data_IF_891338357743
#
_entry.id   IF_891338357743
#
_cell.length_a   1.000
_cell.length_b   1.000
_cell.length_c   1.000
_cell.angle_alpha   90.00
_cell.angle_beta   90.00
_cell.angle_gamma   90.00
#
_symmetry.space_group_name_H-M   'P 1'
#
loop_
_entity.id
_entity.type
_entity.pdbx_description
1 polymer ?
#
# COMPACT_ATOMS: atom_id res chain seq x y z
N UNK A 1 7.47 -11.97 -9.47
CA UNK A 1 7.29 -10.42 -8.59
C UNK A 1 6.23 -11.14 -7.99
N UNK A 2 5.45 -10.31 -6.60
CA UNK A 2 4.50 -10.37 -6.18
C UNK A 2 3.61 -9.37 -6.43
N UNK A 3 2.26 -9.56 -6.83
CA UNK A 3 1.22 -8.70 -7.23
C UNK A 3 1.53 -7.42 -6.53
N UNK A 4 1.74 -7.07 -5.43
CA UNK A 4 1.71 -5.79 -4.49
C UNK A 4 3.34 -5.05 -4.90
N UNK A 5 4.14 -5.98 -5.08
CA UNK A 5 5.55 -5.52 -5.62
C UNK A 5 5.63 -5.12 -7.27
N UNK A 6 4.92 -5.51 -7.88
CA UNK A 6 4.19 -4.63 -9.15
C UNK A 6 3.49 -3.72 -8.88
N UNK A 7 2.09 -3.72 -7.95
CA UNK A 7 1.31 -1.92 -7.80
C UNK A 7 1.98 -1.10 -6.82
N UNK A 8 2.92 -1.57 -6.01
CA UNK A 8 3.72 0.06 -6.03
C UNK A 8 5.03 0.48 -6.97
N UNK A 9 5.49 -1.17 -7.19
CA UNK A 9 6.43 -0.13 -8.44
C UNK A 9 5.53 0.32 -9.52
N UNK A 10 4.48 0.54 -10.22
CA UNK A 10 3.71 1.04 -11.19
C UNK A 10 3.34 2.52 -10.48
N UNK A 11 2.67 2.46 -8.93
CA UNK A 11 2.58 3.93 -8.47
C UNK A 11 3.70 4.91 -8.39
N UNK A 12 4.98 3.88 -8.01
CA UNK A 12 6.05 5.06 -7.65
C UNK A 12 6.35 5.75 -9.60
N UNK A 13 6.32 4.81 -10.14
CA UNK A 13 7.11 5.39 -11.85
C UNK A 13 6.05 5.88 -12.15
N UNK A 14 4.64 6.08 -11.72
CA UNK A 14 3.55 6.96 -12.24
C UNK A 14 3.79 8.50 -11.54
N UNK A 15 4.03 8.77 -10.00
CA UNK A 15 4.40 9.65 -9.39
C UNK A 15 5.76 10.46 -10.01
N UNK A 16 6.69 9.64 -10.78
CA UNK A 16 8.24 10.18 -11.18
C UNK A 16 7.96 10.52 -12.42
N UNK A 17 6.80 9.91 -13.21
CA UNK A 17 6.48 10.65 -14.21
C UNK A 17 5.76 11.94 -14.27
N UNK A 18 4.77 11.70 -13.41
CA UNK A 18 4.05 13.68 -13.00
C UNK A 18 5.42 14.26 -12.79
N UNK A 19 6.46 13.91 -11.91
CA UNK A 19 7.04 14.73 -11.53
C UNK A 19 8.31 15.53 -13.02
N UNK A 20 8.35 14.65 -13.75
CA UNK A 20 9.10 14.91 -14.98
C UNK A 20 8.34 15.65 -15.98
N UNK A 21 7.22 14.85 -15.82
CA UNK A 21 5.95 16.17 -16.87
C UNK A 21 5.96 17.63 -16.22
N UNK A 22 6.11 17.51 -15.16
CA UNK A 22 6.03 19.19 -13.92
C UNK A 22 7.41 19.72 -14.70
N UNK A 23 8.78 19.34 -14.24
CA UNK A 23 9.86 19.46 -14.96
C UNK A 23 10.04 19.90 -16.41
N UNK A 24 9.64 19.26 -17.29
CA UNK A 24 8.94 19.28 -18.78
C UNK A 24 8.37 20.32 -18.78
N UNK A 25 6.79 20.97 -18.28
CA UNK A 25 6.06 21.83 -18.35
C UNK A 25 6.82 23.54 -18.26
N UNK A 26 7.53 23.20 -17.39
CA UNK A 26 8.86 24.63 -17.30
C UNK A 26 9.37 24.84 -18.23
N UNK A 27 10.49 23.76 -18.82
CA UNK A 27 10.97 23.87 -19.77
C UNK A 27 9.98 24.56 -21.15
N UNK A 28 9.16 24.11 -21.40
CA UNK A 28 8.31 24.12 -22.06
C UNK A 28 7.30 25.02 -22.54
N UNK A 29 7.10 25.91 -21.25
CA UNK A 29 6.10 27.06 -21.34
C UNK A 29 4.65 26.93 -21.44
N UNK A 30 4.30 25.16 -21.19
CA UNK A 30 3.01 24.59 -21.56
C UNK A 30 2.37 24.32 -20.20
N UNK A 31 1.03 24.91 -19.74
CA UNK A 31 0.22 24.74 -18.79
C UNK A 31 -0.44 23.47 -19.17
N UNK A 32 -0.49 22.73 -20.26
CA UNK A 32 -1.02 21.16 -20.55
C UNK A 32 -0.49 20.56 -19.66
N UNK A 33 1.01 20.60 -19.32
CA UNK A 33 1.90 19.74 -18.97
C UNK A 33 1.68 19.78 -17.40
N UNK A 34 1.63 21.11 -17.54
CA UNK A 34 1.61 21.02 -15.86
C UNK A 34 0.60 20.56 -15.17
N UNK A 35 -0.88 20.68 -15.94
CA UNK A 35 -1.46 19.85 -15.26
C UNK A 35 -1.98 18.42 -15.25
N UNK A 36 -1.47 17.94 -16.39
CA UNK A 36 -1.25 16.73 -16.26
C UNK A 36 -0.09 15.79 -15.22
N UNK A 37 1.14 16.87 -15.16
CA UNK A 37 1.93 16.48 -14.27
C UNK A 37 1.54 16.42 -12.84
N UNK A 38 0.97 17.38 -12.40
CA UNK A 38 0.14 17.61 -11.03
C UNK A 38 -0.68 16.12 -10.83
N UNK A 39 -1.89 16.18 -12.04
CA UNK A 39 -2.66 14.93 -12.02
C UNK A 39 -2.29 13.59 -11.72
N UNK A 40 -0.69 13.58 -12.46
CA UNK A 40 0.11 12.09 -11.98
C UNK A 40 0.62 11.85 -10.81
N UNK A 41 0.98 12.89 -10.27
CA UNK A 41 1.80 12.88 -9.00
C UNK A 41 0.31 12.39 -8.15
N UNK A 42 -0.84 13.62 -7.81
CA UNK A 42 -1.72 13.11 -7.00
C UNK A 42 -2.04 11.53 -7.01
N UNK A 43 -2.28 11.14 -8.01
CA UNK A 43 -3.02 9.72 -8.69
C UNK A 43 -1.63 8.86 -7.97
N UNK A 44 -0.91 9.03 -8.28
CA UNK A 44 0.51 8.19 -8.40
C UNK A 44 0.49 8.17 -6.54
N UNK A 45 0.57 9.22 -6.01
CA UNK A 45 1.02 9.40 -4.09
C UNK A 45 -0.27 8.45 -3.56
N UNK A 46 -1.84 8.63 -4.08
CA UNK A 46 -3.06 8.13 -3.73
C UNK A 46 -2.78 6.93 -4.08
N UNK A 47 -2.75 6.13 -5.55
CA UNK A 47 -2.24 4.64 -5.42
C UNK A 47 -0.98 3.92 -3.83
N UNK A 48 -0.16 4.88 -4.22
CA UNK A 48 0.63 4.03 -2.35
C UNK A 48 0.82 4.26 -1.43
N UNK A 49 -0.79 5.04 -1.32
CA UNK A 49 -1.42 4.82 0.11
C UNK A 49 -1.76 3.78 -0.05
N UNK A 50 -2.96 3.42 -1.04
CA UNK A 50 -4.23 2.72 -1.03
C UNK A 50 -3.26 1.13 -1.19
N UNK A 51 -2.13 1.20 -1.77
CA UNK A 51 -1.12 -0.03 -1.51
C UNK A 51 -0.70 -0.48 -0.42
N UNK A 52 -0.22 0.36 0.19
CA UNK A 52 0.13 0.23 1.44
C UNK A 52 -0.70 -0.04 2.48
N UNK A 53 -1.81 0.49 2.51
CA UNK A 53 -3.48 0.48 3.64
C UNK A 53 -3.53 -1.28 3.27
N UNK A 54 -4.14 -1.35 2.05
CA UNK A 54 -4.27 -2.95 1.38
C UNK A 54 -2.72 -3.03 2.13
N UNK A 55 -1.89 -3.78 1.80
CA UNK A 55 -0.46 -4.73 2.50
C UNK A 55 -0.99 -4.59 3.99
N UNK A 56 -1.53 -4.13 4.77
CA UNK A 56 -1.61 -3.71 6.03
C UNK A 56 -2.89 -4.57 6.47
N UNK A 57 -3.92 -3.80 5.57
CA UNK A 57 -5.37 -4.88 5.82
C UNK A 57 -5.01 -6.46 5.42
N UNK A 58 -4.38 -6.72 4.69
CA UNK A 58 -3.79 -8.21 4.62
C UNK A 58 -3.36 -9.11 5.54
N UNK A 59 -1.93 -8.21 6.39
CA UNK A 59 -1.63 -8.61 7.16
C UNK A 59 -1.83 -8.81 8.57
N UNK A 60 -3.24 -7.76 8.79
CA UNK A 60 -4.10 -7.97 10.06
C UNK A 60 -5.01 -9.00 10.12
N UNK A 61 -5.44 -9.53 8.53
CA UNK A 61 -5.69 -10.76 8.80
C UNK A 61 -5.24 -12.26 8.70
N UNK A 62 -4.18 -12.51 8.56
CA UNK A 62 -3.20 -13.33 8.83
C UNK A 62 -2.47 -13.12 10.43
N UNK A 63 -3.40 -13.51 11.42
CA UNK A 63 -2.76 -13.84 12.65
C UNK A 63 -1.31 -14.08 12.60
N UNK A 64 0.11 -14.05 12.63
CA UNK A 64 0.85 -14.77 12.55
C UNK A 64 0.98 -15.16 14.40
N UNK A 65 0.66 -16.78 14.27
CA UNK A 65 0.77 -17.38 15.83
C UNK A 65 1.81 -17.53 16.58
N UNK A 66 2.61 -17.75 15.47
CA UNK A 66 4.49 -17.85 15.85
C UNK A 66 4.55 -16.21 16.78
N UNK A 67 4.15 -15.24 16.24
CA UNK A 67 4.73 -13.96 16.64
C UNK A 67 4.22 -13.74 18.17
N UNK A 68 2.72 -14.05 18.34
CA UNK A 68 1.96 -13.72 18.99
C UNK A 68 1.72 -14.98 20.18
N UNK A 69 2.52 -16.07 19.89
CA UNK A 69 3.06 -17.16 21.04
C UNK A 69 4.03 -16.03 21.23
N UNK A 70 5.29 -16.04 20.74
CA UNK A 70 6.37 -15.30 21.17
C UNK A 70 5.97 -14.24 22.29
N UNK A 71 4.76 -13.80 21.91
CA UNK A 71 4.87 -12.43 22.57
C UNK A 71 3.94 -12.73 24.08
N UNK A 72 3.86 -13.89 24.42
CA UNK A 72 2.94 -14.71 25.60
C UNK A 72 1.53 -14.57 25.43
N UNK A 73 1.18 -14.69 24.48
CA UNK A 73 -0.51 -14.62 23.98
C UNK A 73 -1.08 -16.27 23.98
N UNK A 74 -2.37 -16.37 24.48
CA UNK A 74 -2.94 -17.38 24.29
C UNK A 74 -3.79 -17.46 23.12
N UNK A 75 -3.05 -18.89 22.47
CA UNK A 75 -4.16 -18.89 21.00
C UNK A 75 -4.77 -20.10 20.97
N UNK A 76 -6.28 -19.70 20.99
CA UNK A 76 -7.16 -20.16 21.63
C UNK A 76 -8.21 -20.97 19.98
N UNK A 77 -8.98 -21.89 19.78
CA UNK A 77 -9.75 -22.67 18.95
C UNK A 77 -11.00 -22.30 19.29
N UNK A 78 -11.37 -21.28 18.69
CA UNK A 78 -12.67 -21.37 18.72
C UNK A 78 -13.84 -22.34 18.19
N UNK A 79 -14.18 -22.66 19.46
CA UNK A 79 -15.78 -23.88 18.94
C UNK A 79 -16.44 -23.75 18.17
N UNK A 80 -16.46 -22.21 18.25
CA UNK A 80 -18.02 -22.19 17.07
C UNK A 80 -17.34 -21.83 15.54
N UNK A 81 -16.37 -21.60 15.94
CA UNK A 81 -16.21 -21.04 14.31
C UNK A 81 -14.87 -21.28 13.89
N UNK A 82 -13.89 -22.20 14.49
CA UNK A 82 -13.30 -23.49 14.20
C UNK A 82 -11.82 -22.50 14.12
N UNK A 83 -11.60 -21.46 14.06
CA UNK A 83 -10.92 -20.56 13.72
C UNK A 83 -9.74 -19.97 14.68
N UNK A 84 -8.39 -20.13 14.46
CA UNK A 84 -7.56 -20.03 15.63
C UNK A 84 -7.50 -17.88 16.20
N UNK A 85 -8.21 -18.08 17.78
CA UNK A 85 -8.04 -16.77 17.88
C UNK A 85 -6.89 -16.51 19.13
N UNK A 86 -6.62 -15.32 19.38
CA UNK A 86 -6.00 -14.90 20.31
C UNK A 86 -7.08 -14.54 21.82
N UNK A 87 -6.92 -14.88 22.83
CA UNK A 87 -7.31 -14.75 23.91
C UNK A 87 -6.79 -13.14 24.22
N UNK A 88 -7.49 -12.28 24.15
CA UNK A 88 -7.32 -10.75 24.41
C UNK A 88 -8.11 -10.71 25.72
N UNK A 89 -7.49 -10.96 26.63
CA UNK A 89 -8.11 -10.83 27.72
C UNK A 89 -9.94 -10.69 28.19
#
# INVERSE_FOLDING_TARGET
MNNYTMMMITSVLGSLLGLILLIASYFLGSMFFFFMGILFVILGILSLILVNSLKIFMMDKELNIEALKKAGLTIIKCSNCLKDNVLED
#
